data_IF_896625892128
#
_entry.id   IF_896625892128
#
_cell.length_a   1.000
_cell.length_b   1.000
_cell.length_c   1.000
_cell.angle_alpha   90.00
_cell.angle_beta   90.00
_cell.angle_gamma   90.00
#
_symmetry.space_group_name_H-M   'P 1'
#
loop_
_entity.id
_entity.type
_entity.pdbx_description
1 polymer ?
#
# COMPACT_ATOMS: atom_id res chain seq x y z
N UNK A 1 31.22 -27.37 10.59
CA UNK A 1 30.32 -26.99 9.90
C UNK A 1 31.13 -26.83 8.48
N UNK A 2 30.82 -28.14 7.32
CA UNK A 2 31.99 -28.36 6.27
C UNK A 2 31.16 -27.18 5.25
N UNK A 3 32.13 -26.65 4.04
CA UNK A 3 32.58 -25.65 3.69
C UNK A 3 30.81 -26.03 2.13
N UNK A 4 31.12 -27.25 1.81
CA UNK A 4 30.40 -28.77 1.13
C UNK A 4 28.51 -27.88 1.36
N UNK A 5 28.70 -27.85 3.05
CA UNK A 5 26.93 -28.02 3.38
C UNK A 5 26.62 -26.90 3.60
N UNK A 6 27.59 -25.54 3.95
CA UNK A 6 27.28 -23.88 4.04
C UNK A 6 26.95 -23.49 2.65
N UNK A 7 27.64 -24.20 1.40
CA UNK A 7 27.65 -23.55 0.21
C UNK A 7 25.96 -24.14 -0.39
N UNK A 8 25.78 -25.83 0.08
CA UNK A 8 24.31 -26.08 -0.40
C UNK A 8 23.16 -25.42 0.46
N UNK A 9 23.35 -24.78 1.58
CA UNK A 9 22.52 -24.03 2.43
C UNK A 9 22.13 -22.58 1.90
N UNK A 10 23.06 -21.67 1.44
CA UNK A 10 23.11 -20.73 0.46
C UNK A 10 22.45 -20.29 -0.55
N UNK A 11 22.70 -21.56 -1.23
CA UNK A 11 22.24 -21.92 -2.78
C UNK A 11 20.77 -22.12 -2.70
N UNK A 12 20.21 -22.84 -1.49
CA UNK A 12 18.61 -23.41 -1.07
C UNK A 12 18.12 -22.34 -1.37
N UNK A 13 18.55 -21.61 -0.52
CA UNK A 13 17.75 -19.97 0.41
C UNK A 13 17.76 -18.96 -0.71
N UNK A 14 18.90 -18.85 -1.79
CA UNK A 14 19.00 -17.85 -2.66
C UNK A 14 17.81 -18.27 -3.71
N UNK A 15 17.92 -19.29 -3.97
CA UNK A 15 16.69 -19.99 -4.88
C UNK A 15 15.51 -19.59 -4.34
N UNK A 16 15.28 -20.01 -3.20
CA UNK A 16 14.06 -19.61 -2.45
C UNK A 16 13.37 -18.48 -2.31
N UNK A 17 14.65 -17.51 -2.40
CA UNK A 17 14.39 -15.65 -2.00
C UNK A 17 13.95 -15.30 -3.46
N UNK A 18 15.20 -15.58 -4.62
CA UNK A 18 14.64 -15.60 -6.28
C UNK A 18 13.61 -15.35 -6.79
N UNK A 19 12.72 -16.88 -6.50
CA UNK A 19 12.06 -17.64 -6.99
C UNK A 19 10.78 -16.45 -6.48
N UNK A 20 10.65 -16.06 -5.23
CA UNK A 20 9.59 -15.37 -4.69
C UNK A 20 9.99 -13.47 -4.64
N UNK A 21 10.95 -13.77 -4.71
CA UNK A 21 10.84 -11.58 -5.86
C UNK A 21 10.25 -11.84 -7.08
N UNK A 22 10.61 -13.04 -7.86
CA UNK A 22 9.79 -13.12 -9.32
C UNK A 22 8.15 -13.01 -9.01
N UNK A 23 8.17 -14.40 -8.28
CA UNK A 23 6.25 -14.11 -8.01
C UNK A 23 6.29 -12.44 -7.86
N UNK A 24 6.68 -11.61 -6.84
CA UNK A 24 6.02 -10.51 -6.59
C UNK A 24 6.47 -9.51 -7.67
N UNK A 25 7.59 -9.76 -8.34
CA UNK A 25 7.10 -8.94 -9.73
C UNK A 25 6.25 -8.84 -10.93
N UNK A 26 6.00 -10.47 -10.85
CA UNK A 26 4.61 -10.72 -12.07
C UNK A 26 3.40 -9.88 -11.48
N UNK A 27 3.60 -10.20 -9.89
CA UNK A 27 2.13 -10.01 -9.40
C UNK A 27 2.15 -8.31 -9.19
N UNK A 28 2.79 -7.69 -9.10
CA UNK A 28 3.39 -6.04 -9.36
C UNK A 28 3.13 -5.38 -10.39
N UNK A 29 3.37 -6.01 -11.80
CA UNK A 29 3.26 -5.84 -13.35
C UNK A 29 1.60 -6.17 -13.55
N UNK A 30 1.12 -7.48 -12.95
CA UNK A 30 -0.51 -7.64 -13.09
C UNK A 30 -1.17 -5.99 -12.26
N UNK A 31 -0.79 -6.08 -11.27
CA UNK A 31 -1.72 -4.62 -10.40
C UNK A 31 -1.31 -3.39 -11.16
N UNK A 32 0.01 -2.87 -11.76
CA UNK A 32 0.08 -1.89 -12.90
C UNK A 32 -0.99 -2.29 -13.97
N UNK A 33 -0.87 -2.83 -14.39
CA UNK A 33 -1.41 -3.32 -15.96
C UNK A 33 -3.31 -3.31 -15.65
N UNK A 34 -3.68 -3.95 -14.30
CA UNK A 34 -4.87 -4.10 -14.05
C UNK A 34 -5.20 -2.90 -13.47
N UNK A 35 -4.93 -1.94 -12.66
CA UNK A 35 -4.85 -0.35 -12.63
C UNK A 35 -4.91 0.39 -13.81
N UNK A 36 -4.01 -0.02 -14.71
CA UNK A 36 -4.56 1.30 -15.91
C UNK A 36 -5.84 0.99 -16.85
N UNK A 37 -5.96 -0.83 -16.80
CA UNK A 37 -7.08 -1.05 -17.32
C UNK A 37 -8.43 -0.20 -16.52
N UNK A 38 -9.04 -0.20 -15.13
CA UNK A 38 -9.85 0.47 -14.04
C UNK A 38 -9.56 1.60 -14.25
N UNK A 39 -8.36 2.33 -14.62
CA UNK A 39 -8.76 3.92 -14.78
C UNK A 39 -9.26 4.41 -16.03
N UNK A 40 -8.65 3.43 -16.93
CA UNK A 40 -9.27 3.83 -18.48
C UNK A 40 -10.83 3.50 -18.52
N UNK A 41 -11.31 2.66 -17.95
CA UNK A 41 -13.01 2.00 -17.55
C UNK A 41 -13.42 3.18 -16.99
N UNK A 42 -13.05 3.71 -15.65
CA UNK A 42 -13.86 4.50 -14.81
C UNK A 42 -13.69 6.33 -15.66
N UNK A 43 -12.69 6.68 -16.36
CA UNK A 43 -12.73 7.66 -17.07
C UNK A 43 -13.36 8.14 -18.43
N UNK A 44 -13.97 6.13 -18.85
CA UNK A 44 -14.88 6.89 -19.96
C UNK A 44 -16.95 6.75 -19.76
N UNK A 45 -16.38 6.21 -18.01
CA UNK A 45 -18.01 6.23 -17.50
C UNK A 45 -17.78 7.72 -16.56
N UNK A 46 -17.43 8.50 -16.09
CA UNK A 46 -16.88 9.63 -15.54
C UNK A 46 -16.63 10.70 -16.28
N UNK A 47 -16.09 11.07 -17.39
CA UNK A 47 -15.68 12.03 -18.23
C UNK A 47 -15.24 13.20 -17.73
N UNK A 48 -16.28 13.65 -16.65
CA UNK A 48 -15.86 14.93 -15.69
C UNK A 48 -15.01 14.55 -14.52
N UNK A 49 -14.84 13.35 -14.16
CA UNK A 49 -14.03 13.35 -13.01
C UNK A 49 -12.56 12.93 -13.25
N UNK A 50 -11.58 13.68 -12.84
CA UNK A 50 -10.21 13.39 -12.92
C UNK A 50 -9.95 12.02 -12.41
N UNK A 51 -9.55 11.22 -12.98
CA UNK A 51 -8.74 9.57 -13.44
C UNK A 51 -7.40 9.64 -13.82
N UNK A 52 -6.23 9.57 -13.27
CA UNK A 52 -5.15 9.40 -13.94
C UNK A 52 -4.29 7.76 -13.24
N UNK A 53 -3.70 7.43 -14.35
CA UNK A 53 -3.30 6.36 -13.68
C UNK A 53 -1.38 6.94 -14.32
N UNK A 54 -0.74 6.80 -13.34
CA UNK A 54 1.02 7.02 -13.65
C UNK A 54 2.07 5.92 -12.88
N UNK A 55 2.83 5.06 -14.52
CA UNK A 55 3.97 4.51 -13.83
C UNK A 55 5.36 5.12 -14.04
N UNK A 56 5.36 5.25 -12.40
CA UNK A 56 6.66 5.66 -11.99
C UNK A 56 8.17 5.21 -12.05
N UNK A 57 8.27 4.00 -12.03
CA UNK A 57 8.97 3.09 -12.40
C UNK A 57 8.63 1.40 -12.15
N UNK A 58 9.62 0.45 -12.61
CA UNK A 58 9.28 -0.61 -12.43
C UNK A 58 8.69 -1.58 -10.60
N UNK A 59 8.95 -0.18 -9.95
CA UNK A 59 8.67 -0.67 -8.14
C UNK A 59 7.64 0.35 -8.34
N UNK A 60 7.06 1.43 -8.86
CA UNK A 60 6.00 1.99 -8.34
C UNK A 60 5.31 2.89 -9.22
N UNK A 61 3.91 2.99 -8.95
CA UNK A 61 2.94 3.34 -9.57
C UNK A 61 1.68 4.23 -9.15
N UNK A 62 1.09 4.97 -9.51
CA UNK A 62 -0.19 5.80 -8.68
C UNK A 62 -0.86 6.12 -9.74
N UNK A 63 -2.16 5.76 -8.74
CA UNK A 63 -3.74 6.15 -9.29
C UNK A 63 -4.32 7.59 -8.59
N UNK A 64 -4.60 8.28 -9.67
CA UNK A 64 -5.20 9.77 -8.41
C UNK A 64 -6.36 9.85 -9.07
N UNK A 65 -7.35 9.70 -8.25
CA UNK A 65 -8.83 10.31 -8.12
C UNK A 65 -9.56 11.30 -7.35
N UNK A 66 -10.18 11.72 -8.06
CA UNK A 66 -10.87 12.90 -7.08
C UNK A 66 -9.90 13.80 -6.13
N UNK A 67 -10.04 14.02 -4.99
CA UNK A 67 -8.93 14.61 -3.76
C UNK A 67 -7.41 13.38 -3.43
N UNK A 68 -8.00 12.35 -4.03
CA UNK A 68 -6.99 11.22 -3.59
C UNK A 68 -5.98 10.83 -4.68
N UNK A 69 -4.72 10.33 -4.00
CA UNK A 69 -3.94 9.68 -4.62
C UNK A 69 -3.48 8.32 -3.92
N UNK A 70 -3.70 7.02 -4.50
CA UNK A 70 -3.31 5.88 -4.33
C UNK A 70 -1.08 5.45 -4.62
N UNK A 71 -0.51 5.11 -3.66
CA UNK A 71 1.01 4.97 -4.28
C UNK A 71 1.27 3.14 -4.19
N UNK A 72 1.26 2.42 -4.96
CA UNK A 72 1.65 0.89 -5.20
C UNK A 72 3.28 1.49 -5.02
N UNK A 73 4.08 0.68 -4.22
CA UNK A 73 5.22 0.53 -4.25
C UNK A 73 5.74 -0.98 -3.95
N UNK A 74 6.38 -1.93 -5.15
CA UNK A 74 6.86 -2.80 -4.29
C UNK A 74 8.20 -2.84 -3.68
N UNK A 75 8.38 -4.07 -2.70
CA UNK A 75 9.89 -3.85 -2.07
C UNK A 75 10.76 -4.63 -2.14
N UNK A 76 11.82 -4.46 -2.76
CA UNK A 76 12.95 -5.39 -3.40
C UNK A 76 13.60 -6.34 -2.75
N UNK A 77 13.39 -6.82 -1.17
CA UNK A 77 13.96 -7.71 -0.61
C UNK A 77 12.58 -8.40 -0.07
N UNK A 78 13.05 -9.78 0.14
CA UNK A 78 11.93 -10.70 0.69
C UNK A 78 12.42 -10.70 2.19
N UNK A 79 10.63 -10.96 2.83
CA UNK A 79 10.91 -10.86 4.30
C UNK A 79 10.22 -11.90 4.72
N UNK A 80 10.18 -12.78 6.40
CA UNK A 80 9.99 -13.52 7.41
C UNK A 80 9.05 -13.04 8.23
N UNK A 81 7.55 -13.62 8.30
CA UNK A 81 6.99 -12.78 9.19
C UNK A 81 7.24 -13.57 10.64
N UNK A 82 7.53 -12.51 11.53
CA UNK A 82 7.83 -12.85 12.59
C UNK A 82 7.60 -13.58 13.55
N UNK A 83 8.19 -14.72 14.28
CA UNK A 83 7.61 -15.79 15.14
C UNK A 83 6.25 -15.90 15.98
N UNK A 84 5.91 -14.48 16.50
CA UNK A 84 4.86 -14.01 17.27
C UNK A 84 3.55 -13.70 16.39
N UNK A 85 3.68 -13.68 14.53
CA UNK A 85 2.59 -13.10 14.22
C UNK A 85 1.77 -14.35 13.71
N UNK A 86 0.30 -13.89 13.65
CA UNK A 86 -0.61 -14.95 13.89
C UNK A 86 -0.85 -15.83 12.52
N UNK A 87 -0.24 -15.32 11.19
CA UNK A 87 -0.16 -16.21 10.10
C UNK A 87 0.80 -16.99 10.36
N UNK A 88 2.15 -17.42 11.54
CA UNK A 88 2.64 -18.40 11.61
C UNK A 88 2.21 -19.19 12.14
N UNK A 89 0.52 -19.37 12.95
CA UNK A 89 0.00 -20.35 13.29
C UNK A 89 -0.75 -21.15 12.41
N UNK A 90 -0.84 -20.73 10.94
CA UNK A 90 -1.82 -21.09 10.07
C UNK A 90 -1.26 -22.65 10.08
N UNK A 91 -1.84 -24.10 9.80
CA UNK A 91 -1.42 -25.09 9.19
C UNK A 91 -0.94 -24.71 8.30
N UNK A 92 -1.33 -24.13 7.17
CA UNK A 92 -0.47 -23.79 5.83
C UNK A 92 0.99 -23.19 5.68
N UNK A 93 1.15 -22.48 6.65
CA UNK A 93 2.70 -22.17 7.19
C UNK A 93 3.79 -23.29 8.40
N UNK A 94 2.67 -23.82 9.26
CA UNK A 94 3.57 -24.77 10.03
C UNK A 94 3.53 -25.94 9.22
N UNK A 95 2.91 -26.62 8.26
CA UNK A 95 3.61 -27.63 7.20
C UNK A 95 4.72 -27.59 6.27
N UNK A 96 5.05 -26.22 5.86
CA UNK A 96 6.20 -26.12 5.36
C UNK A 96 6.37 -24.42 5.84
N UNK A 97 7.93 -23.92 6.71
CA UNK A 97 8.00 -22.62 7.02
C UNK A 97 8.34 -21.92 5.75
N UNK A 98 8.96 -22.27 4.92
CA UNK A 98 9.44 -21.74 3.54
C UNK A 98 8.21 -21.10 3.32
N UNK A 99 7.20 -21.27 3.57
CA UNK A 99 5.81 -20.44 3.07
C UNK A 99 5.45 -19.10 3.85
N UNK A 100 6.38 -18.60 4.66
CA UNK A 100 6.34 -17.75 5.59
C UNK A 100 7.34 -16.29 4.97
N UNK A 101 8.30 -16.95 4.20
CA UNK A 101 9.28 -15.92 3.00
C UNK A 101 8.07 -15.23 2.35
N UNK A 102 7.88 -13.92 2.29
CA UNK A 102 7.21 -13.51 1.75
C UNK A 102 7.78 -11.86 0.77
N UNK A 103 7.56 -11.40 -0.44
CA UNK A 103 7.79 -10.25 -1.51
C UNK A 103 6.46 -8.99 -0.86
N UNK A 104 6.64 -8.30 -0.95
CA UNK A 104 5.53 -7.09 -0.52
C UNK A 104 5.34 -6.15 -0.98
N UNK A 105 4.25 -5.65 -1.42
CA UNK A 105 3.34 -4.62 -2.17
C UNK A 105 2.59 -3.63 -0.72
N UNK A 106 3.24 -2.48 -0.98
CA UNK A 106 3.00 -1.31 -0.13
C UNK A 106 1.52 -0.49 -1.05
N UNK A 107 0.62 -0.32 -0.29
CA UNK A 107 -0.57 0.73 -0.58
C UNK A 107 -0.69 1.82 0.41
N UNK A 108 -0.43 2.96 -0.36
CA UNK A 108 -0.29 4.17 0.63
C UNK A 108 -1.40 5.21 -0.08
N UNK A 109 -2.32 5.71 0.93
CA UNK A 109 -3.12 6.87 0.18
C UNK A 109 -2.42 8.35 0.96
N UNK A 110 -2.24 9.08 0.33
CA UNK A 110 -1.82 10.91 0.18
C UNK A 110 -3.34 11.49 -0.56
N UNK A 111 -3.19 12.66 0.03
CA UNK A 111 -3.92 14.05 -0.82
C UNK A 111 -3.55 14.37 -2.39
N UNK A 112 -3.95 14.43 -3.17
CA UNK A 112 -3.62 14.75 -4.33
C UNK A 112 -2.77 16.36 -4.14
N UNK A 113 -3.35 16.99 -3.49
CA UNK A 113 -2.83 18.57 -3.13
C UNK A 113 -1.64 18.41 -2.65
N UNK A 114 -1.03 17.25 -1.60
CA UNK A 114 0.20 17.34 -1.13
C UNK A 114 1.19 16.98 -2.14
N UNK A 115 1.16 16.40 -3.16
CA UNK A 115 2.24 16.46 -4.39
C UNK A 115 1.84 17.66 -5.34
N UNK A 116 0.56 17.99 -5.60
CA UNK A 116 0.32 19.06 -6.57
C UNK A 116 1.05 20.60 -6.06
N UNK A 117 0.95 20.53 -4.93
CA UNK A 117 1.55 21.79 -4.01
C UNK A 117 2.64 21.64 -3.24
N UNK A 118 3.55 20.71 -3.47
CA UNK A 118 4.91 20.05 -3.10
C UNK A 118 4.93 20.46 -1.18
N UNK A 119 3.97 19.45 -1.23
CA UNK A 119 3.78 19.90 0.48
C UNK A 119 4.06 18.27 1.22
N UNK A 120 5.74 18.80 1.32
CA UNK A 120 6.65 17.32 1.77
C UNK A 120 6.43 16.90 3.21
N UNK A 121 5.76 17.40 3.94
CA UNK A 121 5.39 17.14 4.90
C UNK A 121 4.07 16.96 5.81
N UNK A 122 3.03 16.67 4.34
CA UNK A 122 1.76 16.43 4.68
C UNK A 122 2.54 14.12 5.02
N UNK A 123 1.43 13.56 5.56
CA UNK A 123 1.78 12.47 6.11
C UNK A 123 0.68 12.07 5.14
N UNK A 124 1.34 10.74 4.36
CA UNK A 124 0.56 9.61 4.13
C UNK A 124 -0.01 8.70 4.66
N UNK A 125 -0.80 7.51 4.47
CA UNK A 125 -1.52 6.42 4.99
C UNK A 125 -0.93 5.14 4.50
N UNK A 126 -0.38 4.29 5.38
CA UNK A 126 -0.43 2.96 4.68
C UNK A 126 -1.78 2.00 5.00
N UNK A 127 -2.09 2.02 4.10
CA UNK A 127 -3.88 1.49 3.97
C UNK A 127 -3.48 -0.13 3.92
N UNK A 128 -2.63 -0.63 3.07
CA UNK A 128 -2.62 -2.18 2.86
C UNK A 128 -1.10 -2.36 2.57
N UNK A 129 -0.99 -3.74 2.63
CA UNK A 129 0.69 -4.30 2.82
C UNK A 129 -0.13 -5.99 1.92
N UNK A 130 0.42 -6.00 0.64
CA UNK A 130 0.45 -7.45 0.46
C UNK A 130 1.13 -8.27 0.17
N UNK A 131 1.35 -9.04 0.87
CA UNK A 131 1.98 -10.19 1.29
C UNK A 131 2.55 -11.24 0.09
N UNK A 132 3.39 -11.83 -0.64
CA UNK A 132 2.89 -13.03 -1.50
C UNK A 132 4.51 -13.98 -1.63
N UNK A 133 3.83 -15.36 -1.64
CA UNK A 133 4.66 -16.30 -1.41
C UNK A 133 5.32 -16.87 -2.65
N UNK A 134 6.31 -18.10 -2.30
CA UNK A 134 7.08 -18.72 -3.19
C UNK A 134 5.68 -19.65 -4.27
N UNK A 135 4.46 -19.92 -3.86
CA UNK A 135 3.26 -20.78 -4.36
C UNK A 135 2.65 -19.38 -4.96
N UNK A 136 3.01 -18.14 -4.59
CA UNK A 136 1.88 -17.28 -5.19
C UNK A 136 0.61 -16.95 -4.11
N UNK A 137 0.51 -17.36 -3.05
CA UNK A 137 -0.46 -16.97 -2.12
C UNK A 137 -0.07 -16.00 -1.66
N UNK A 138 -1.34 -15.41 -1.45
CA UNK A 138 -1.02 -13.68 -1.21
C UNK A 138 -1.88 -13.81 0.66
N UNK A 139 -1.49 -12.85 1.48
CA UNK A 139 -1.86 -12.05 2.43
C UNK A 139 -2.11 -10.59 2.62
N UNK A 140 -2.65 -10.09 3.13
CA UNK A 140 -2.84 -8.79 3.44
C UNK A 140 -3.11 -8.31 3.98
N UNK A 141 -2.44 -7.28 4.86
CA UNK A 141 -2.49 -7.14 6.39
C UNK A 141 -2.76 -5.64 6.04
N UNK A 142 -3.80 -4.55 6.35
CA UNK A 142 -4.10 -3.04 6.48
C UNK A 142 -5.24 -3.16 7.28
N UNK A 143 -5.64 -1.74 6.67
CA UNK A 143 -7.37 -1.79 7.11
C UNK A 143 -8.44 -2.39 6.86
N UNK A 144 -9.38 -2.35 8.17
CA UNK A 144 -10.67 -3.14 7.85
C UNK A 144 -11.34 -3.55 6.67
N UNK A 145 -11.42 -2.94 5.55
CA UNK A 145 -12.09 -3.02 4.51
C UNK A 145 -11.20 -3.83 3.59
N UNK A 146 -9.82 -3.72 3.55
CA UNK A 146 -8.52 -4.53 2.87
C UNK A 146 -8.20 -5.28 3.31
N UNK A 147 -7.83 -5.60 4.41
CA UNK A 147 -7.33 -6.64 5.32
C UNK A 147 -8.35 -7.17 5.33
N UNK A 148 -9.76 -7.34 5.95
CA UNK A 148 -10.54 -8.45 5.82
C UNK A 148 -11.00 -9.46 5.21
N UNK A 149 -11.17 -8.93 4.06
CA UNK A 149 -11.49 -9.94 2.94
C UNK A 149 -10.27 -10.80 2.49
N UNK A 150 -9.47 -10.65 2.44
CA UNK A 150 -8.00 -11.09 2.01
C UNK A 150 -6.95 -12.13 2.83
N UNK A 151 -7.75 -11.81 3.49
CA UNK A 151 -6.75 -12.54 5.02
C UNK A 151 -6.74 -14.17 5.06
N UNK A 152 -7.24 -14.93 3.98
CA UNK A 152 -6.71 -17.01 3.84
C UNK A 152 -5.97 -16.98 3.29
N UNK A 153 -4.54 -16.73 3.91
CA UNK A 153 -3.74 -17.39 3.40
C UNK A 153 -3.61 -18.64 2.81
N UNK A 154 -3.97 -19.62 3.62
CA UNK A 154 -4.43 -20.90 3.25
C UNK A 154 -4.79 -20.90 1.44
N UNK A 155 -5.74 -20.46 1.34
CA UNK A 155 -6.22 -20.63 -0.03
C UNK A 155 -6.34 -20.06 -1.01
N UNK A 156 -6.07 -17.77 -0.70
CA UNK A 156 -6.47 -17.07 -1.70
C UNK A 156 -4.41 -17.12 -2.67
N UNK A 157 -4.68 -17.35 -3.70
CA UNK A 157 -3.93 -17.16 -4.71
C UNK A 157 -3.55 -15.66 -5.39
N UNK A 158 -2.37 -15.53 -6.01
CA UNK A 158 -2.68 -14.07 -6.47
C UNK A 158 -3.27 -14.14 -8.34
N UNK A 159 -4.09 -13.60 -8.35
CA UNK A 159 -4.50 -13.31 -9.89
C UNK A 159 -5.16 -12.01 -10.22
N UNK A 160 -5.61 -11.95 -11.45
CA UNK A 160 -6.33 -10.65 -11.92
C UNK A 160 -7.18 -10.36 -11.00
N UNK A 161 -8.48 -11.06 -10.81
CA UNK A 161 -9.61 -10.84 -10.28
C UNK A 161 -9.54 -10.73 -9.31
N UNK A 162 -8.08 -10.95 -8.19
CA UNK A 162 -8.03 -10.45 -6.90
C UNK A 162 -7.38 -9.50 -6.61
N UNK A 163 -6.68 -9.08 -7.26
CA UNK A 163 -5.81 -7.81 -7.74
C UNK A 163 -7.06 -6.89 -7.79
N UNK A 164 -7.79 -7.22 -8.69
CA UNK A 164 -8.60 -5.78 -9.14
C UNK A 164 -9.58 -5.37 -7.68
N UNK A 165 -10.07 -6.88 -7.32
CA UNK A 165 -10.67 -6.40 -5.77
C UNK A 165 -9.69 -5.44 -4.96
N UNK A 166 -8.90 -5.76 -4.88
CA UNK A 166 -7.71 -4.96 -4.13
C UNK A 166 -7.41 -3.87 -4.09
N UNK A 167 -7.17 -3.31 -5.68
CA UNK A 167 -7.07 -1.90 -6.23
C UNK A 167 -8.75 -1.13 -5.93
N UNK A 168 -9.58 -1.86 -6.15
CA UNK A 168 -11.10 -1.17 -6.19
C UNK A 168 -11.70 -1.07 -4.54
N UNK A 169 -11.03 -1.71 -3.67
CA UNK A 169 -11.48 -1.48 -2.29
C UNK A 169 -10.53 -0.79 -1.83
N UNK A 170 -9.60 -0.14 -2.30
CA UNK A 170 -8.30 0.79 -1.80
C UNK A 170 -8.82 1.59 -2.09
N UNK A 171 -9.39 1.96 -2.98
CA UNK A 171 -9.96 3.32 -3.97
C UNK A 171 -11.17 3.45 -2.94
N UNK A 172 -12.46 2.47 -2.74
CA UNK A 172 -13.40 2.68 -1.59
C UNK A 172 -13.00 2.88 -0.91
N UNK A 173 -12.17 2.41 0.36
CA UNK A 173 -11.08 3.09 1.40
C UNK A 173 -11.01 4.35 1.30
N UNK A 174 -10.43 4.57 0.39
CA UNK A 174 -9.31 5.98 0.09
C UNK A 174 -10.96 6.89 0.07
N UNK A 175 -11.95 6.49 -1.00
CA UNK A 175 -13.02 7.65 -1.08
C UNK A 175 -13.76 7.84 -0.03
N UNK A 176 -13.96 6.71 0.90
CA UNK A 176 -14.94 6.97 2.32
C UNK A 176 -14.01 7.69 3.32
N UNK A 177 -12.53 8.47 3.41
CA UNK A 177 -11.95 8.76 4.00
C UNK A 177 -12.09 10.26 4.20
N UNK A 178 -12.81 11.00 4.70
CA UNK A 178 -13.21 12.29 4.69
C UNK A 178 -12.11 13.23 6.14
N UNK A 179 -11.59 14.18 5.55
CA UNK A 179 -10.91 15.03 6.48
C UNK A 179 -11.85 15.94 7.85
N UNK A 180 -11.94 15.46 8.70
CA UNK A 180 -12.20 16.13 9.53
C UNK A 180 -12.03 17.83 9.91
N UNK A 181 -12.74 19.04 10.17
CA UNK A 181 -12.64 20.07 10.49
C UNK A 181 -12.11 19.70 12.27
N UNK A 182 -10.67 20.66 12.30
CA UNK A 182 -10.36 20.96 13.86
C UNK A 182 -11.46 21.15 15.05
N UNK A 183 -11.38 20.87 16.07
CA UNK A 183 -12.03 21.81 17.17
C UNK A 183 -11.22 23.39 17.38
N UNK A 184 -12.32 24.47 16.96
CA UNK A 184 -11.59 25.66 16.90
C UNK A 184 -10.90 26.50 18.30
N UNK A 185 -11.12 25.12 18.94
CA UNK A 185 -10.20 25.75 20.37
C UNK A 185 -8.79 25.29 20.11
N UNK A 186 -8.43 24.60 19.06
CA UNK A 186 -7.10 24.25 18.98
C UNK A 186 -6.28 24.77 17.93
N UNK A 187 -6.97 25.30 17.34
CA UNK A 187 -6.55 25.94 15.92
C UNK A 187 -7.02 27.97 15.92
N UNK A 188 -7.05 28.35 17.22
CA UNK A 188 -7.55 29.74 17.29
C UNK A 188 -6.49 30.34 17.78
N UNK A 189 -5.81 30.29 17.94
CA UNK A 189 -4.02 30.79 17.92
C UNK A 189 -3.26 30.11 16.68
N UNK A 190 -2.30 31.35 16.02
CA UNK A 190 -1.24 30.99 15.43
C UNK A 190 -0.29 32.16 15.51
N UNK A 191 0.77 31.96 15.41
CA UNK A 191 1.56 32.45 15.26
C UNK A 191 2.46 33.31 14.31
N UNK A 192 3.16 34.77 14.64
CA UNK A 192 3.37 35.38 13.16
C UNK A 192 4.55 34.81 12.76
N UNK A 193 4.71 34.11 13.05
CA UNK A 193 6.31 32.40 12.02
C UNK A 193 5.01 32.07 11.50
N UNK A 194 4.50 31.38 11.97
CA UNK A 194 3.94 31.00 11.17
C UNK A 194 2.96 30.93 9.84
N UNK A 195 2.53 32.27 9.99
CA UNK A 195 1.56 33.17 9.33
C UNK A 195 2.83 33.56 7.91
N UNK A 196 3.80 33.90 8.09
CA UNK A 196 4.47 34.28 7.70
C UNK A 196 5.28 32.81 6.86
N UNK A 197 5.45 32.08 7.05
CA UNK A 197 5.78 30.73 6.60
C UNK A 197 4.83 29.97 5.80
N UNK A 198 3.28 29.85 6.19
CA UNK A 198 2.27 29.91 5.55
C UNK A 198 2.10 30.70 4.45
N UNK A 199 2.50 31.79 4.58
CA UNK A 199 2.35 32.51 3.17
C UNK A 199 3.28 32.85 2.23
N UNK A 200 4.50 33.10 2.86
CA UNK A 200 5.89 32.78 1.57
C UNK A 200 5.73 31.69 0.67
N UNK A 201 5.42 30.32 1.54
CA UNK A 201 5.82 29.27 0.76
C UNK A 201 4.42 28.32 -0.45
N UNK A 202 3.42 29.10 -0.44
CA UNK A 202 2.81 28.51 -1.43
C UNK A 202 1.90 26.99 -0.02
N UNK A 203 2.32 26.45 0.87
CA UNK A 203 2.11 25.44 1.19
C UNK A 203 1.02 25.82 2.19
N UNK A 204 0.26 25.45 1.64
CA UNK A 204 -0.67 25.77 3.15
C UNK A 204 -0.90 24.24 3.76
N UNK A 205 -0.18 24.38 5.17
CA UNK A 205 0.04 23.35 5.31
C UNK A 205 -1.47 22.50 5.72
N UNK A 206 -1.06 21.07 5.10
CA UNK A 206 -2.91 20.49 4.89
C UNK A 206 -3.22 20.50 6.85
N UNK A 207 -4.43 20.25 7.14
CA UNK A 207 -5.22 19.58 8.25
C UNK A 207 -4.52 18.54 8.83
N UNK A 208 -3.87 17.86 8.30
CA UNK A 208 -2.92 16.58 8.84
C UNK A 208 -2.11 17.03 9.77
N UNK A 209 -1.41 17.54 9.25
CA UNK A 209 -0.02 18.23 10.63
C UNK A 209 -1.08 18.87 11.83
N UNK A 210 -2.34 20.03 11.39
CA UNK A 210 -3.17 20.06 12.62
C UNK A 210 -3.52 19.46 13.69
N UNK A 211 -3.40 18.21 13.74
CA UNK A 211 -4.30 17.23 14.41
C UNK A 211 -5.33 16.81 13.84
N UNK A 212 -5.89 16.63 12.45
CA UNK A 212 -7.22 16.31 11.76
C UNK A 212 -6.94 14.71 12.20
N UNK A 213 -7.99 14.04 12.49
CA UNK A 213 -8.66 12.99 12.86
C UNK A 213 -9.68 12.17 11.63
N UNK A 214 -8.94 11.31 11.05
CA UNK A 214 -10.20 10.73 10.02
C UNK A 214 -11.21 10.04 10.79
N UNK A 215 -12.43 10.34 10.09
CA UNK A 215 -13.81 9.61 10.79
C UNK A 215 -13.03 8.20 11.32
N UNK A 216 -12.60 7.46 10.16
CA UNK A 216 -12.74 5.64 10.42
C UNK A 216 -11.83 5.68 11.74
N UNK A 217 -11.08 6.46 11.98
CA UNK A 217 -9.77 6.40 13.13
C UNK A 217 -10.29 6.22 14.44
N UNK A 218 -11.50 6.10 14.66
CA UNK A 218 -12.25 6.70 15.96
C UNK A 218 -13.66 5.26 16.48
N UNK A 219 -12.94 4.14 15.69
CA UNK A 219 -14.60 3.01 15.49
C UNK A 219 -13.63 1.67 16.04
#
# INVERSE_FOLDING_TARGET
MDTLSLCNQIAKKSSLLTSIVNNTKEAFLIFSQTAEEIIKQMQKQTPETKFVFQNKSDLEFEIRFGEDILIFTMHTNVFEFSRQHEVMKLPYITQDKERSFCGMINIYNFLSDSFDYDRDYDIGYLIGRVFINKENHYFIEGKREVGLLYSNFNTSIINKESISSIILSSMEYANNFDLLVPPFDEVKTISVGEMKLNSSSKRFITAKRLGFEFQQDRD
#
